data_IF_227181595158
#
_entry.id   IF_227181595158
#
_cell.length_a   1.000
_cell.length_b   1.000
_cell.length_c   1.000
_cell.angle_alpha   90.00
_cell.angle_beta   90.00
_cell.angle_gamma   90.00
#
_symmetry.space_group_name_H-M   'P 1'
#
loop_
_entity.id
_entity.type
_entity.pdbx_description
1 polymer ?
#
# COMPACT_ATOMS: atom_id res chain seq x y z
N UNK A 1 15.68 5.71 25.94
CA UNK A 1 15.61 4.19 26.18
C UNK A 1 14.65 3.38 26.09
N UNK A 2 13.53 4.60 27.15
CA UNK A 2 12.02 3.94 27.46
C UNK A 2 11.47 3.86 26.62
N UNK A 3 11.36 4.87 25.91
CA UNK A 3 10.24 4.80 24.58
C UNK A 3 10.27 3.82 23.39
N UNK A 4 11.41 3.47 23.35
CA UNK A 4 11.61 2.15 22.48
C UNK A 4 11.77 0.89 23.23
N UNK A 5 11.64 0.59 24.50
CA UNK A 5 11.54 -0.89 24.93
C UNK A 5 10.29 -0.47 24.80
N UNK A 6 9.11 0.46 24.90
CA UNK A 6 7.55 0.36 25.07
C UNK A 6 7.02 0.05 23.73
N UNK A 7 7.22 0.38 22.98
CA UNK A 7 7.28 0.47 21.28
C UNK A 7 7.66 -1.25 20.86
N UNK A 8 8.43 -1.57 21.57
CA UNK A 8 9.22 -3.56 21.05
C UNK A 8 8.28 -3.87 22.24
N UNK A 9 7.67 -3.68 23.34
CA UNK A 9 6.99 -4.44 24.67
C UNK A 9 5.90 -4.53 24.06
N UNK A 10 4.69 -3.37 22.97
CA UNK A 10 3.75 -3.14 22.35
C UNK A 10 3.70 -4.36 21.04
N UNK A 11 4.80 -3.92 20.26
CA UNK A 11 5.04 -5.09 19.40
C UNK A 11 5.01 -6.24 19.40
N UNK A 12 5.60 -6.92 20.66
CA UNK A 12 5.84 -8.57 21.19
C UNK A 12 4.37 -8.79 21.61
N UNK A 13 3.43 -7.83 22.08
CA UNK A 13 2.38 -8.39 22.92
C UNK A 13 1.51 -8.69 21.55
N UNK A 14 1.82 -7.87 20.64
CA UNK A 14 0.36 -7.92 19.29
C UNK A 14 1.02 -9.06 18.55
N UNK A 15 2.47 -9.57 18.62
CA UNK A 15 2.56 -10.72 17.66
C UNK A 15 1.76 -11.96 18.46
N UNK A 16 2.14 -11.93 20.14
CA UNK A 16 1.54 -13.27 21.01
C UNK A 16 0.04 -13.74 20.49
N UNK A 17 -0.62 -12.98 20.08
CA UNK A 17 -2.49 -13.29 20.11
C UNK A 17 -2.27 -14.27 18.38
N UNK A 18 -1.69 -14.58 18.15
CA UNK A 18 -1.51 -15.45 17.03
C UNK A 18 -2.43 -16.87 17.06
N UNK A 19 -3.54 -16.94 17.20
CA UNK A 19 -4.07 -18.50 16.69
C UNK A 19 -4.19 -18.46 15.79
N UNK A 20 -3.73 -20.27 15.68
CA UNK A 20 -3.00 -20.40 14.52
C UNK A 20 -4.17 -20.56 13.27
N UNK A 21 -3.82 -19.50 12.10
CA UNK A 21 -4.53 -19.28 11.09
C UNK A 21 -4.50 -20.16 10.22
N UNK A 22 -5.79 -21.28 9.78
CA UNK A 22 -5.31 -22.42 8.48
C UNK A 22 -5.25 -21.24 7.46
N UNK A 23 -4.38 -21.75 6.69
CA UNK A 23 -3.62 -21.07 5.96
C UNK A 23 -4.51 -21.21 4.38
N UNK A 24 -6.33 -20.26 4.52
CA UNK A 24 -7.33 -20.30 3.12
C UNK A 24 -7.82 -18.89 4.04
N UNK A 25 -7.71 -18.20 2.96
CA UNK A 25 -8.48 -16.62 2.78
C UNK A 25 -8.41 -15.71 3.73
N UNK A 26 -7.30 -14.86 4.46
CA UNK A 26 -7.08 -13.88 5.07
C UNK A 26 -8.40 -13.04 4.83
N UNK A 27 -8.91 -12.21 5.86
CA UNK A 27 -9.83 -11.61 5.90
C UNK A 27 -8.98 -10.33 5.27
N UNK A 28 -8.14 -9.91 6.43
CA UNK A 28 -7.35 -8.47 6.54
C UNK A 28 -6.55 -8.54 6.38
N UNK A 29 -5.22 -7.58 6.06
CA UNK A 29 -3.73 -7.70 6.10
C UNK A 29 -3.83 -6.25 6.56
N UNK A 30 -2.83 -6.17 7.57
CA UNK A 30 -1.80 -4.94 8.12
C UNK A 30 -0.49 -4.43 7.50
N UNK A 31 0.18 -3.70 7.60
CA UNK A 31 1.57 -3.57 7.20
C UNK A 31 1.88 -2.41 6.72
N UNK A 32 3.44 -2.61 6.14
CA UNK A 32 3.82 -1.66 5.46
C UNK A 32 3.72 -1.72 4.28
N UNK A 33 3.65 -0.25 3.13
CA UNK A 33 3.67 -0.05 1.78
C UNK A 33 5.04 0.65 1.57
N UNK A 34 5.39 0.58 0.38
CA UNK A 34 6.69 1.24 -0.23
C UNK A 34 5.96 1.86 -1.77
N UNK A 35 6.00 2.41 -2.38
CA UNK A 35 5.54 3.36 -3.71
C UNK A 35 6.71 4.04 -4.06
N UNK A 36 7.54 3.34 -5.21
CA UNK A 36 8.61 4.19 -5.98
C UNK A 36 8.66 4.31 -7.43
N UNK A 37 9.62 4.93 -7.93
CA UNK A 37 9.76 4.93 -9.51
C UNK A 37 9.57 6.54 -9.54
N UNK A 38 9.76 7.41 -10.52
CA UNK A 38 9.85 8.68 -11.28
C UNK A 38 10.73 9.37 -10.57
N UNK A 39 11.62 8.84 -9.88
CA UNK A 39 12.72 9.73 -8.91
C UNK A 39 11.90 10.03 -7.20
N UNK A 40 11.40 9.18 -6.93
CA UNK A 40 10.79 9.75 -5.75
C UNK A 40 10.24 8.22 -4.99
N UNK A 41 10.54 8.01 -3.39
CA UNK A 41 10.05 6.68 -2.66
C UNK A 41 9.05 7.09 -1.64
N UNK A 42 8.01 5.94 -1.92
CA UNK A 42 7.37 6.72 -0.67
C UNK A 42 6.81 5.32 0.20
N UNK A 43 6.88 5.65 1.53
CA UNK A 43 6.72 4.57 2.65
C UNK A 43 5.69 4.82 3.70
N UNK A 44 5.41 3.89 3.78
CA UNK A 44 4.09 4.32 5.26
C UNK A 44 3.24 2.57 5.24
N UNK A 45 2.00 3.05 6.47
CA UNK A 45 1.11 2.30 6.63
C UNK A 45 -0.16 1.78 5.59
N UNK A 46 -0.14 0.32 5.09
CA UNK A 46 -1.03 -0.06 4.49
C UNK A 46 -2.31 -1.09 5.10
N UNK A 47 -3.40 -1.23 4.83
CA UNK A 47 -4.18 -2.10 5.40
C UNK A 47 -4.91 -2.77 3.96
N UNK A 48 -4.86 -3.73 3.55
CA UNK A 48 -5.95 -4.66 2.75
C UNK A 48 -6.94 -5.22 3.44
N UNK A 49 -8.49 -5.47 2.68
CA UNK A 49 -9.44 -6.25 3.49
C UNK A 49 -10.27 -6.66 1.98
N UNK A 50 -10.31 -7.60 2.47
CA UNK A 50 -10.91 -8.32 1.59
C UNK A 50 -12.63 -8.78 2.06
N UNK A 51 -13.42 -7.88 0.84
CA UNK A 51 -15.22 -8.21 1.52
C UNK A 51 -15.56 -9.43 0.98
N UNK A 52 -14.86 -9.90 0.06
CA UNK A 52 -15.50 -11.51 -1.32
C UNK A 52 -14.45 -11.59 -1.34
N UNK A 53 -14.52 -13.43 -2.50
CA UNK A 53 -13.55 -13.92 -2.61
C UNK A 53 -12.56 -13.43 -3.69
N UNK A 54 -13.11 -12.34 -4.59
CA UNK A 54 -12.28 -12.11 -5.38
C UNK A 54 -11.94 -10.65 -5.00
N UNK A 55 -13.20 -9.93 -4.34
CA UNK A 55 -13.12 -8.37 -3.98
C UNK A 55 -12.35 -7.77 -2.98
N UNK A 56 -11.23 -6.91 -3.09
CA UNK A 56 -10.15 -6.60 -1.82
C UNK A 56 -10.24 -4.66 -1.81
N UNK A 57 -10.38 -3.75 -0.92
CA UNK A 57 -10.29 -2.95 -0.74
C UNK A 57 -8.66 -2.54 0.00
N UNK A 58 -8.05 -1.93 -0.64
CA UNK A 58 -6.68 -1.48 0.38
C UNK A 58 -6.43 0.08 0.00
N UNK A 59 -6.05 0.46 1.65
CA UNK A 59 -6.03 2.01 2.04
C UNK A 59 -4.45 1.95 2.47
N UNK A 60 -3.69 3.09 1.85
CA UNK A 60 -2.24 3.20 2.21
C UNK A 60 -2.21 4.82 2.49
N UNK A 61 -1.28 5.10 3.46
CA UNK A 61 -0.87 7.18 3.71
C UNK A 61 0.34 6.55 3.75
N UNK A 62 1.04 7.04 2.81
CA UNK A 62 2.79 7.04 2.30
C UNK A 62 3.19 8.79 2.60
N UNK A 63 4.06 8.47 2.99
CA UNK A 63 5.21 9.70 3.23
C UNK A 63 6.70 9.33 2.47
N UNK A 64 7.40 10.48 1.96
CA UNK A 64 8.49 10.42 1.39
C UNK A 64 9.00 11.96 1.07
N UNK A 65 10.20 12.52 1.29
CA UNK A 65 10.38 13.74 1.18
C UNK A 65 9.68 14.79 1.82
N UNK A 66 8.90 15.65 0.96
CA UNK A 66 8.17 16.47 1.80
C UNK A 66 6.51 16.32 0.95
N UNK A 67 6.18 15.26 0.72
CA UNK A 67 5.13 14.62 0.46
C UNK A 67 4.56 13.38 1.29
N UNK A 68 3.05 13.82 1.49
CA UNK A 68 2.05 12.90 1.87
C UNK A 68 1.16 12.29 0.64
N UNK A 69 1.06 10.91 0.65
CA UNK A 69 -0.02 10.29 -0.37
C UNK A 69 -1.24 9.85 0.32
N UNK A 70 -1.82 9.57 0.36
CA UNK A 70 -3.33 8.69 0.99
C UNK A 70 -3.89 8.50 -0.62
N UNK A 71 -3.80 7.25 -0.80
CA UNK A 71 -4.49 6.47 -1.95
C UNK A 71 -5.67 5.43 -1.62
N UNK A 72 -6.56 5.20 -1.96
CA UNK A 72 -7.75 3.44 -1.84
C UNK A 72 -7.62 2.87 -3.37
N UNK A 73 -7.75 1.80 -3.17
CA UNK A 73 -7.34 0.57 -4.27
C UNK A 73 -8.96 0.17 -4.36
N UNK A 74 -9.53 -0.49 -4.89
CA UNK A 74 -10.48 -1.96 -5.25
C UNK A 74 -9.79 -2.32 -6.47
N UNK A 75 -9.81 -3.82 -5.48
CA UNK A 75 -9.12 -4.85 -6.52
C UNK A 75 -9.90 -6.09 -6.54
N UNK A 76 -9.68 -6.50 -8.24
CA UNK A 76 -10.26 -7.92 -8.09
C UNK A 76 -8.75 -8.74 -8.26
N UNK A 77 -8.86 -9.43 -7.20
CA UNK A 77 -7.66 -11.20 -6.89
C UNK A 77 -8.77 -12.28 -7.67
N UNK A 78 -7.03 -13.26 -8.15
CA UNK A 78 -7.39 -14.50 -8.68
C UNK A 78 -6.32 -15.61 -7.88
N UNK A 79 -6.37 -16.43 -8.09
CA UNK A 79 -5.37 -17.44 -7.53
C UNK A 79 -4.44 -17.71 -8.44
N UNK A 80 -3.62 -17.98 -8.71
CA UNK A 80 -2.66 -18.24 -9.74
C UNK A 80 -3.02 -19.99 -10.36
N UNK A 81 -2.91 -20.40 -11.18
CA UNK A 81 -3.29 -21.53 -11.37
C UNK A 81 -1.94 -22.60 -10.96
N UNK A 82 -1.81 -23.31 -10.34
CA UNK A 82 -0.22 -24.11 -9.99
C UNK A 82 0.68 -23.73 -8.90
N UNK A 83 0.58 -22.54 -8.39
CA UNK A 83 1.20 -21.63 -7.56
C UNK A 83 0.51 -21.31 -6.04
N UNK A 84 0.44 -22.29 -5.37
CA UNK A 84 -0.33 -22.33 -3.93
C UNK A 84 -0.05 -21.16 -3.48
N UNK A 85 -0.70 -20.24 -2.90
CA UNK A 85 -0.15 -18.53 -1.88
C UNK A 85 0.03 -17.99 -2.99
N UNK A 86 -0.11 -17.80 -4.58
CA UNK A 86 0.20 -16.36 -4.98
C UNK A 86 -1.11 -16.74 -5.66
N UNK A 87 -1.75 -15.17 -5.63
CA UNK A 87 -3.30 -14.52 -6.08
C UNK A 87 -2.15 -13.34 -6.81
N UNK A 88 -3.22 -12.67 -8.40
CA UNK A 88 -2.80 -12.09 -9.12
C UNK A 88 -3.80 -10.90 -8.61
N UNK A 89 -3.67 -9.80 -9.11
CA UNK A 89 -5.24 -8.58 -8.40
C UNK A 89 -5.23 -7.86 -9.93
N UNK A 90 -5.81 -7.23 -10.61
CA UNK A 90 -5.59 -5.88 -10.99
C UNK A 90 -6.73 -5.08 -10.37
N UNK A 91 -6.60 -3.99 -10.27
CA UNK A 91 -7.64 -2.89 -9.67
C UNK A 91 -7.00 -1.40 -10.34
N UNK A 92 -7.44 -0.43 -9.14
CA UNK A 92 -7.50 1.10 -9.52
C UNK A 92 -8.45 1.72 -8.44
N UNK A 93 -7.67 2.86 -8.15
CA UNK A 93 -8.83 4.00 -7.48
C UNK A 93 -7.69 5.03 -7.23
N UNK A 94 -8.76 5.96 -6.40
CA UNK A 94 -7.97 7.95 -6.50
C UNK A 94 -6.18 7.73 -5.56
N UNK A 95 -5.83 8.72 -5.86
CA UNK A 95 -4.18 9.47 -4.76
C UNK A 95 -4.68 10.36 -4.60
N UNK A 96 -4.51 10.94 -3.34
CA UNK A 96 -4.28 12.46 -3.07
C UNK A 96 -2.54 12.39 -2.77
N UNK A 97 -1.79 13.56 -3.12
CA UNK A 97 -0.67 13.62 -3.05
C UNK A 97 -0.99 15.39 -2.62
N UNK A 98 -0.36 15.40 -1.43
CA UNK A 98 -0.25 16.59 -0.82
C UNK A 98 1.13 16.89 -0.75
N UNK A 99 1.76 18.15 -1.18
CA UNK A 99 2.93 18.47 -1.10
C UNK A 99 3.47 19.34 -0.12
N UNK A 100 4.30 19.33 0.90
CA UNK A 100 4.34 20.10 1.86
C UNK A 100 5.44 20.98 1.07
N UNK A 101 5.21 22.38 1.06
CA UNK A 101 6.35 23.27 0.33
C UNK A 101 6.53 24.35 1.95
N UNK A 102 7.43 23.97 2.99
CA UNK A 102 8.08 24.79 3.99
C UNK A 102 9.49 25.40 3.13
N UNK A 103 9.16 26.31 2.53
CA UNK A 103 11.02 26.89 1.93
C UNK A 103 10.33 28.11 1.93
N UNK A 104 10.29 29.10 3.03
CA UNK A 104 11.15 30.51 3.02
C UNK A 104 10.31 31.62 2.78
N UNK A 105 9.29 31.90 1.33
CA UNK A 105 8.60 32.22 0.97
C UNK A 105 7.11 32.29 0.84
N UNK A 106 6.48 30.98 0.25
CA UNK A 106 5.08 30.92 0.04
C UNK A 106 4.32 29.73 0.89
N UNK A 107 3.45 30.22 1.53
CA UNK A 107 2.66 29.11 2.59
C UNK A 107 1.60 28.13 1.45
N UNK A 108 1.83 28.09 0.64
CA UNK A 108 0.49 26.93 -0.33
C UNK A 108 1.29 25.97 -0.39
N UNK A 109 0.02 24.95 0.79
CA UNK A 109 0.60 23.56 0.40
C UNK A 109 -0.61 23.12 -1.40
N UNK A 110 0.41 22.53 -1.58
CA UNK A 110 -0.26 21.82 -3.36
C UNK A 110 -0.44 20.53 -3.11
N UNK A 111 -1.95 20.30 -3.58
CA UNK A 111 -2.74 18.98 -3.52
C UNK A 111 -2.96 18.74 -5.09
N UNK A 112 -2.32 17.71 -5.16
CA UNK A 112 -2.89 16.72 -6.65
C UNK A 112 -3.45 15.59 -6.61
N UNK A 113 -4.27 15.32 -7.36
CA UNK A 113 -5.57 14.15 -7.62
C UNK A 113 -5.01 13.61 -8.48
N UNK A 114 -4.22 11.92 -8.64
CA UNK A 114 -4.61 10.99 -9.51
C UNK A 114 -5.39 9.90 -9.25
N UNK A 115 -5.58 9.28 -10.93
CA UNK A 115 -6.17 7.68 -11.38
C UNK A 115 -5.05 7.08 -11.21
N UNK A 116 -5.41 5.69 -10.22
CA UNK A 116 -4.61 5.13 -10.63
C UNK A 116 -4.89 3.50 -10.55
N UNK A 117 -4.47 2.95 -11.93
CA UNK A 117 -4.90 1.68 -12.40
C UNK A 117 -3.48 0.71 -11.28
N UNK A 118 -3.87 -0.06 -11.37
CA UNK A 118 -2.78 -1.20 -10.67
C UNK A 118 -3.01 -2.57 -11.28
N UNK A 119 -2.09 -3.12 -11.40
CA UNK A 119 -1.56 -4.62 -11.39
C UNK A 119 -0.45 -5.67 -10.64
N UNK A 120 -0.66 -6.77 -10.19
CA UNK A 120 0.14 -7.35 -9.38
C UNK A 120 -0.19 -8.42 -9.01
N UNK A 121 1.00 -8.80 -7.75
CA UNK A 121 0.95 -10.17 -7.38
C UNK A 121 0.70 -10.32 -5.96
N UNK A 122 0.43 -10.83 -5.35
CA UNK A 122 0.06 -11.09 -4.09
C UNK A 122 0.56 -12.93 -3.45
N UNK A 123 1.53 -12.42 -2.79
CA UNK A 123 2.27 -14.11 -1.97
C UNK A 123 1.96 -14.13 -0.94
N UNK A 124 1.30 -15.07 -0.36
CA UNK A 124 0.83 -15.55 1.06
C UNK A 124 2.29 -16.75 1.45
N UNK A 125 2.36 -16.19 2.25
CA UNK A 125 3.71 -17.00 2.55
C UNK A 125 3.13 -18.10 3.99
N UNK A 126 3.53 -19.33 3.01
CA UNK A 126 2.64 -21.12 4.08
C UNK A 126 3.97 -20.99 5.35
N UNK A 127 2.92 -20.70 6.62
CA UNK A 127 3.19 -21.22 7.26
C UNK A 127 3.68 -19.99 8.12
N UNK A 128 3.41 -18.94 7.39
CA UNK A 128 3.78 -17.59 8.44
C UNK A 128 2.48 -16.51 8.07
N UNK A 129 1.91 -15.57 8.77
CA UNK A 129 0.49 -15.20 8.68
C UNK A 129 1.70 -13.40 8.38
N UNK A 130 1.95 -13.36 7.09
CA UNK A 130 2.80 -13.06 5.97
C UNK A 130 2.83 -12.93 4.88
N UNK A 131 2.14 -11.62 4.12
CA UNK A 131 2.11 -11.53 2.54
C UNK A 131 2.96 -10.19 2.16
N UNK A 132 3.20 -10.66 0.97
CA UNK A 132 4.36 -9.75 -0.04
C UNK A 132 2.98 -9.37 -1.42
N UNK A 133 3.48 -8.10 -1.59
CA UNK A 133 2.76 -7.32 -2.94
C UNK A 133 3.72 -6.99 -3.78
N UNK A 134 3.73 -7.06 -5.09
CA UNK A 134 4.26 -6.76 -5.62
C UNK A 134 3.53 -6.07 -7.05
N UNK A 135 3.59 -4.64 -7.67
CA UNK A 135 2.62 -3.98 -8.79
C UNK A 135 3.12 -2.94 -9.27
N UNK A 136 2.49 -2.77 -10.65
CA UNK A 136 2.94 -1.88 -11.14
C UNK A 136 1.76 -1.01 -11.07
N UNK A 137 1.56 0.27 -11.02
CA UNK A 137 0.34 1.17 -10.62
C UNK A 137 1.14 3.02 -10.91
N UNK A 138 0.76 2.83 -12.37
CA UNK A 138 1.08 4.17 -13.18
C UNK A 138 -0.02 5.22 -12.14
N UNK A 139 0.61 6.29 -12.12
CA UNK A 139 -0.52 7.48 -11.64
C UNK A 139 -1.13 8.49 -12.60
N UNK A 140 -2.02 8.64 -13.25
CA UNK A 140 -2.82 9.39 -14.19
C UNK A 140 -3.37 10.81 -13.38
N UNK A 141 -2.62 11.88 -13.60
CA UNK A 141 -3.25 13.57 -13.32
C UNK A 141 -4.35 13.57 -13.43
N UNK A 142 -5.23 13.79 -12.96
CA UNK A 142 -6.60 14.33 -12.64
C UNK A 142 -6.58 15.64 -12.49
N UNK A 143 -6.57 16.64 -13.41
CA UNK A 143 -6.69 18.35 -13.36
C UNK A 143 -5.62 19.04 -14.09
N UNK A 144 -6.08 20.15 -14.16
CA UNK A 144 -6.11 21.61 -15.14
C UNK A 144 -4.31 21.99 -15.36
N UNK A 145 -3.63 21.45 -14.39
CA UNK A 145 -1.90 21.72 -14.08
C UNK A 145 -1.05 21.23 -15.66
N UNK A 146 -0.52 22.04 -16.21
CA UNK A 146 0.15 21.45 -17.41
C UNK A 146 1.63 21.04 -16.97
N UNK A 147 2.08 21.28 -15.57
CA UNK A 147 3.32 20.73 -14.94
C UNK A 147 3.11 19.35 -14.91
N UNK A 148 1.96 18.69 -14.68
CA UNK A 148 1.63 17.47 -13.97
C UNK A 148 0.97 16.83 -14.93
N UNK A 149 1.63 15.40 -15.15
CA UNK A 149 1.34 14.42 -15.88
C UNK A 149 0.93 13.25 -15.41
N UNK A 150 1.56 11.97 -16.49
CA UNK A 150 1.06 10.93 -16.19
C UNK A 150 2.70 9.99 -15.48
N UNK A 151 2.84 9.81 -14.46
CA UNK A 151 3.80 9.04 -13.55
C UNK A 151 3.60 7.15 -13.91
N UNK A 152 4.27 7.26 -15.06
CA UNK A 152 4.25 5.40 -15.71
C UNK A 152 5.20 4.60 -14.79
N UNK A 153 6.06 4.70 -14.58
CA UNK A 153 7.07 4.22 -14.22
C UNK A 153 7.05 4.29 -12.63
N UNK A 154 5.89 3.94 -11.86
CA UNK A 154 5.63 3.60 -10.56
C UNK A 154 5.37 2.05 -10.10
N UNK A 155 5.69 1.80 -9.09
CA UNK A 155 5.43 0.18 -8.65
C UNK A 155 5.46 0.30 -7.12
N UNK A 156 4.65 -0.58 -6.43
CA UNK A 156 4.24 -0.80 -5.31
C UNK A 156 4.65 -2.09 -4.74
N UNK A 157 5.54 -1.86 -3.30
CA UNK A 157 6.00 -3.39 -2.49
C UNK A 157 4.88 -3.06 -1.36
N UNK A 158 4.57 -4.28 -1.18
CA UNK A 158 3.37 -4.42 0.23
C UNK A 158 4.34 -5.87 1.23
N UNK A 159 3.93 -5.12 2.46
CA UNK A 159 4.42 -6.12 3.22
C UNK A 159 3.86 -6.11 4.41
N UNK A 160 2.76 -7.13 4.85
CA UNK A 160 1.35 -6.95 5.33
C UNK A 160 1.52 -8.65 6.37
N UNK A 161 0.98 -8.43 7.44
CA UNK A 161 0.61 -9.41 8.41
C UNK A 161 -0.91 -9.68 8.23
N UNK A 162 -1.22 -11.20 7.94
CA UNK A 162 -2.77 -11.54 7.37
C UNK A 162 -3.23 -12.08 8.81
N UNK A 163 -4.39 -11.45 8.93
CA UNK A 163 -5.45 -12.22 9.90
C UNK A 163 -6.76 -12.68 9.20
#
# INVERSE_FOLDING_TARGET
MKKLITILSCAALFACTMTTVKAQNYKTSLGLGLDFGDGSTLAGPSIRHHFSRNGALQGEVLFGGNTTVIQGFLQYNDKVKGAPGLDWYIGGGPKVQIYDRNRYFFNDNYTAIYLVPMVGLDYKIKGAPLALAFDWRPSIYVGDNPFLGTEAGRFGIGFRFVF
#
